data_IF_829849803733
#
_entry.id   IF_829849803733
#
_cell.length_a   1.000
_cell.length_b   1.000
_cell.length_c   1.000
_cell.angle_alpha   90.00
_cell.angle_beta   90.00
_cell.angle_gamma   90.00
#
_symmetry.space_group_name_H-M   'P 1'
#
loop_
_entity.id
_entity.type
_entity.pdbx_description
1 polymer ?
#
# COMPACT_ATOMS: atom_id res chain seq x y z
N UNK A 1 9.65 -12.76 1.70
CA UNK A 1 10.06 -12.14 0.42
C UNK A 1 9.48 -12.95 -0.84
N UNK A 2 8.40 -13.47 -0.82
CA UNK A 2 7.95 -14.45 -1.75
C UNK A 2 7.82 -14.10 -3.04
N UNK A 3 7.05 -12.77 -2.80
CA UNK A 3 6.59 -11.94 -4.22
C UNK A 3 7.78 -11.28 -4.85
N UNK A 4 8.57 -10.70 -3.89
CA UNK A 4 10.08 -9.70 -4.04
C UNK A 4 11.00 -11.03 -4.90
N UNK A 5 10.94 -12.07 -4.51
CA UNK A 5 11.81 -13.35 -4.95
C UNK A 5 11.37 -13.17 -6.80
N UNK A 6 10.37 -13.44 -6.86
CA UNK A 6 9.56 -14.08 -7.94
C UNK A 6 9.96 -12.60 -9.11
N UNK A 7 10.16 -11.44 -9.06
CA UNK A 7 10.67 -10.54 -9.44
C UNK A 7 12.19 -10.09 -9.64
N UNK A 8 12.80 -10.69 -8.92
CA UNK A 8 14.34 -10.66 -8.89
C UNK A 8 14.64 -11.33 -9.49
N UNK A 9 14.10 -12.47 -9.72
CA UNK A 9 14.33 -14.39 -10.63
C UNK A 9 14.27 -13.64 -11.99
N UNK A 10 13.56 -12.59 -12.11
CA UNK A 10 13.58 -11.99 -13.71
C UNK A 10 14.27 -10.78 -13.79
N UNK A 11 15.14 -10.23 -12.88
CA UNK A 11 16.15 -9.27 -13.20
C UNK A 11 15.60 -8.43 -12.59
N UNK A 12 14.23 -7.98 -12.47
CA UNK A 12 13.91 -6.77 -11.25
C UNK A 12 14.67 -6.41 -10.42
N UNK A 13 14.60 -4.88 -10.22
CA UNK A 13 14.80 -4.27 -9.01
C UNK A 13 13.79 -3.96 -7.79
N UNK A 14 13.40 -4.53 -6.98
CA UNK A 14 12.76 -4.49 -6.30
C UNK A 14 12.45 -3.43 -5.24
N UNK A 15 11.34 -2.66 -5.20
CA UNK A 15 11.58 -2.08 -3.71
C UNK A 15 9.87 -2.93 -3.19
N UNK A 16 9.94 -3.34 -1.78
CA UNK A 16 9.15 -3.94 -0.85
C UNK A 16 8.38 -2.63 0.12
N UNK A 17 6.99 -2.52 0.14
CA UNK A 17 6.80 -1.64 0.71
C UNK A 17 5.89 -2.55 1.66
N UNK A 18 5.85 -2.50 2.88
CA UNK A 18 4.32 -2.85 4.04
C UNK A 18 3.98 -1.98 4.76
N UNK A 19 2.19 -1.86 4.98
CA UNK A 19 1.70 -1.44 6.07
C UNK A 19 1.45 -2.07 7.19
N UNK A 20 1.73 -2.05 8.40
CA UNK A 20 1.19 -3.05 9.48
C UNK A 20 -0.18 -1.79 9.49
N UNK A 21 -1.13 -3.26 10.47
CA UNK A 21 -2.34 -2.93 10.99
C UNK A 21 -2.46 -1.51 11.74
N UNK A 22 -1.71 -1.25 12.54
CA UNK A 22 -1.92 -0.37 13.23
C UNK A 22 -1.60 1.15 12.31
N UNK A 23 -1.04 1.04 11.45
CA UNK A 23 -0.47 2.33 10.71
C UNK A 23 -1.99 2.21 9.50
N UNK A 24 -2.23 1.61 9.38
CA UNK A 24 -4.10 1.31 8.48
C UNK A 24 -5.32 1.65 9.32
N UNK A 25 -4.81 1.34 10.61
CA UNK A 25 -6.12 1.82 11.99
C UNK A 25 -5.90 3.41 11.23
N UNK A 26 -5.09 4.31 11.73
CA UNK A 26 -4.66 5.77 11.81
C UNK A 26 -4.12 6.14 10.77
N UNK A 27 -5.03 6.24 9.78
CA UNK A 27 -4.03 6.78 7.94
C UNK A 27 -3.62 7.95 7.96
N UNK A 28 -4.03 9.34 8.61
CA UNK A 28 -3.25 10.70 9.10
C UNK A 28 -2.10 10.04 9.31
N UNK A 29 -1.63 9.15 10.61
CA UNK A 29 -0.86 9.28 11.61
C UNK A 29 0.06 7.85 10.87
N UNK A 30 0.08 7.24 9.54
CA UNK A 30 -0.31 5.68 9.71
C UNK A 30 0.10 5.53 8.31
N UNK A 31 -0.76 5.06 7.62
CA UNK A 31 -1.16 4.67 5.89
C UNK A 31 -0.26 5.76 5.05
N UNK A 32 -1.07 6.78 5.41
CA UNK A 32 -0.49 8.18 4.63
C UNK A 32 0.70 8.68 4.59
N UNK A 33 1.73 8.32 5.85
CA UNK A 33 3.04 8.77 6.10
C UNK A 33 3.35 7.25 4.66
N UNK A 34 3.17 6.47 4.90
CA UNK A 34 3.72 5.45 4.12
C UNK A 34 3.40 5.78 3.17
N UNK A 35 2.58 5.85 2.39
CA UNK A 35 2.09 6.17 1.00
C UNK A 35 3.02 7.62 0.53
N UNK A 36 3.13 8.34 1.51
CA UNK A 36 3.89 9.62 1.33
C UNK A 36 5.63 9.80 1.75
N UNK A 37 5.85 8.42 1.94
CA UNK A 37 7.36 8.32 2.58
C UNK A 37 7.39 7.25 1.34
N UNK A 38 6.28 6.33 0.45
CA UNK A 38 6.98 5.57 -0.94
C UNK A 38 7.09 6.75 -2.39
N UNK A 39 6.29 7.93 -2.27
CA UNK A 39 6.16 8.50 -3.46
C UNK A 39 7.14 9.37 -3.36
N UNK A 40 8.03 10.02 -2.28
CA UNK A 40 8.77 10.70 -1.80
C UNK A 40 10.44 10.17 -2.51
N UNK A 41 10.32 8.64 -2.11
CA UNK A 41 11.42 7.39 -2.30
C UNK A 41 11.48 7.55 -4.13
N UNK A 42 10.50 7.20 -4.42
CA UNK A 42 10.04 7.11 -6.00
C UNK A 42 10.46 8.67 -6.55
N UNK A 43 10.03 9.61 -6.24
CA UNK A 43 10.46 10.34 -7.37
C UNK A 43 11.70 11.52 -6.69
N UNK A 44 12.29 11.13 -5.51
CA UNK A 44 14.29 11.56 -5.26
C UNK A 44 14.91 10.25 -6.29
N UNK A 45 14.15 9.25 -6.67
CA UNK A 45 15.26 7.55 -7.61
C UNK A 45 14.41 7.71 -8.79
N UNK A 46 14.24 9.03 -9.88
CA UNK A 46 13.83 8.93 -10.73
C UNK A 46 15.04 8.50 -12.02
N UNK A 47 14.22 7.18 -12.52
CA UNK A 47 14.96 6.95 -13.47
C UNK A 47 13.84 6.73 -14.68
N UNK A 48 14.63 6.23 -16.33
CA UNK A 48 13.76 6.03 -17.81
C UNK A 48 13.13 4.05 -17.55
N UNK A 49 13.44 3.60 -16.15
CA UNK A 49 12.97 2.69 -16.39
C UNK A 49 11.44 1.72 -15.70
N UNK A 50 10.80 1.25 -16.91
CA UNK A 50 9.58 1.24 -16.37
C UNK A 50 9.15 0.26 -14.97
N UNK A 51 8.28 0.51 -14.45
CA UNK A 51 7.68 0.10 -13.00
C UNK A 51 6.54 -0.63 -13.04
N UNK A 52 6.92 -1.58 -12.47
CA UNK A 52 5.94 -2.73 -11.93
C UNK A 52 5.01 -3.04 -10.79
N UNK A 53 3.65 -2.61 -10.85
CA UNK A 53 3.79 -2.61 -8.97
C UNK A 53 2.89 -3.69 -8.81
N UNK A 54 3.12 -4.50 -7.96
CA UNK A 54 1.92 -5.53 -7.36
C UNK A 54 1.83 -5.09 -6.09
N UNK A 55 0.46 -4.93 -6.01
CA UNK A 55 -0.28 -4.52 -4.23
C UNK A 55 -1.36 -6.11 -3.95
N UNK A 56 -0.69 -6.57 -2.66
CA UNK A 56 -1.27 -7.75 -1.71
C UNK A 56 -2.57 -6.96 -0.80
N UNK A 57 -3.66 -7.41 -0.65
CA UNK A 57 -4.28 -7.21 0.01
C UNK A 57 -4.35 -5.77 0.46
N UNK A 58 -4.05 -5.15 1.15
CA UNK A 58 -4.20 -3.83 2.00
C UNK A 58 -3.08 -3.06 0.99
N UNK A 59 -2.44 -3.69 0.10
CA UNK A 59 -1.52 -2.92 -0.74
C UNK A 59 -2.15 -2.10 -1.90
N UNK A 60 -3.20 -2.43 -2.55
CA UNK A 60 -4.31 -1.72 -3.10
C UNK A 60 -4.65 -0.61 -2.25
N UNK A 61 -5.09 -0.65 -0.99
CA UNK A 61 -5.82 0.57 -0.16
C UNK A 61 -4.17 1.73 -0.44
N UNK A 62 -3.18 0.92 0.31
CA UNK A 62 -1.82 1.97 -0.04
C UNK A 62 -1.53 2.76 -1.42
N UNK A 63 -1.58 1.94 -2.91
CA UNK A 63 -1.41 2.98 -3.52
C UNK A 63 -2.51 3.52 -3.88
N UNK A 64 -3.74 3.51 -3.74
CA UNK A 64 -4.97 4.85 -3.54
C UNK A 64 -4.29 5.40 -2.66
N UNK A 65 -4.28 5.78 -1.76
CA UNK A 65 -3.57 6.84 -0.79
C UNK A 65 -2.08 7.55 -1.63
N UNK A 66 -1.37 7.44 -2.25
CA UNK A 66 -0.32 7.72 -3.33
C UNK A 66 -0.87 8.22 -4.45
N UNK A 67 -1.81 7.63 -5.19
CA UNK A 67 -2.43 7.92 -6.46
C UNK A 67 -3.38 9.48 -5.66
N UNK A 68 -4.06 9.55 -4.43
CA UNK A 68 -4.73 10.83 -3.76
C UNK A 68 -3.46 11.65 -3.90
N UNK A 69 -2.31 11.61 -3.33
CA UNK A 69 -1.18 12.64 -2.81
C UNK A 69 -0.51 13.22 -4.47
N UNK A 70 -0.12 12.15 -5.36
CA UNK A 70 -0.09 12.62 -6.49
C UNK A 70 -0.75 13.61 -7.09
N UNK A 71 -2.63 13.61 -6.66
CA UNK A 71 -3.23 14.39 -7.50
C UNK A 71 -3.50 15.48 -7.01
N UNK A 72 -2.71 15.35 -5.99
CA UNK A 72 -2.46 16.81 -4.88
C UNK A 72 -1.47 18.01 -5.19
N UNK A 73 -0.38 17.04 -5.80
CA UNK A 73 0.84 17.83 -5.98
C UNK A 73 1.37 17.24 -7.78
N UNK A 74 0.47 17.22 -8.38
CA UNK A 74 0.82 16.53 -9.72
C UNK A 74 2.08 17.08 -10.16
N UNK A 75 2.26 18.31 -10.03
CA UNK A 75 3.76 18.81 -10.66
C UNK A 75 4.89 18.47 -10.16
N UNK A 76 4.94 17.64 -8.94
CA UNK A 76 5.87 16.68 -8.18
C UNK A 76 6.23 15.34 -8.95
N UNK A 77 5.07 14.80 -8.75
CA UNK A 77 5.06 13.28 -8.87
C UNK A 77 4.55 12.64 -9.82
N UNK A 78 3.97 13.05 -11.00
CA UNK A 78 3.36 12.84 -11.69
C UNK A 78 4.28 11.95 -12.67
N UNK A 79 5.71 12.19 -12.88
CA UNK A 79 6.65 11.51 -13.42
C UNK A 79 6.84 9.72 -12.85
N UNK A 80 6.13 9.97 -11.64
CA UNK A 80 6.22 8.57 -10.79
C UNK A 80 5.07 7.47 -11.51
N UNK A 81 4.04 8.19 -11.57
CA UNK A 81 3.35 7.48 -12.42
C UNK A 81 3.30 7.07 -14.14
N UNK A 82 3.66 8.06 -14.42
CA UNK A 82 4.11 8.34 -15.92
C UNK A 82 4.65 6.78 -16.36
N UNK A 83 5.46 6.18 -15.24
CA UNK A 83 6.41 5.42 -15.58
C UNK A 83 5.92 3.66 -14.99
N UNK A 84 4.65 3.98 -14.38
CA UNK A 84 3.75 2.66 -14.24
C UNK A 84 3.48 1.94 -15.26
N UNK A 85 4.21 0.93 -15.42
CA UNK A 85 3.66 0.10 -16.70
C UNK A 85 2.59 -1.14 -17.01
N UNK A 86 2.58 -1.62 -15.34
CA UNK A 86 1.73 -2.29 -15.48
C UNK A 86 1.34 -2.27 -13.60
N UNK A 87 -0.10 -2.88 -13.50
CA UNK A 87 -0.45 -3.58 -11.91
C UNK A 87 -0.55 -4.69 -12.21
N UNK A 88 -0.45 -5.71 -10.95
CA UNK A 88 -1.07 -6.58 -10.51
C UNK A 88 -1.24 -6.36 -8.92
N UNK A 89 -2.68 -6.92 -9.11
CA UNK A 89 -3.50 -7.01 -7.46
C UNK A 89 -3.78 -8.26 -7.29
N UNK A 90 -3.37 -8.52 -6.67
CA UNK A 90 -3.66 -10.11 -5.83
C UNK A 90 -4.89 -9.90 -4.08
N UNK A 91 -5.70 -10.35 -4.44
CA UNK A 91 -6.60 -9.87 -3.45
C UNK A 91 -6.72 -8.82 -2.30
N UNK A 92 -6.73 -7.43 -2.97
CA UNK A 92 -7.03 -6.20 -3.06
C UNK A 92 -8.06 -5.83 -1.99
N UNK A 93 -7.48 -5.40 -1.02
CA UNK A 93 -8.61 -5.07 0.39
C UNK A 93 -9.38 -4.10 -0.37
N UNK A 94 -10.91 -4.24 -0.26
CA UNK A 94 -11.72 -2.89 -0.03
C UNK A 94 -12.30 -2.96 1.49
N UNK A 95 -12.22 -1.41 1.24
CA UNK A 95 -12.43 -0.94 2.71
C UNK A 95 -13.80 -1.55 3.57
N UNK A 96 -14.44 -1.93 2.67
CA UNK A 96 -15.38 -2.92 3.77
C UNK A 96 -15.48 -4.14 4.23
N UNK A 97 -14.23 -4.54 3.45
CA UNK A 97 -14.28 -6.07 3.89
C UNK A 97 -13.05 -5.72 4.75
N UNK A 98 -12.06 -4.48 5.16
CA UNK A 98 -10.97 -4.42 5.87
C UNK A 98 -11.75 -4.27 7.07
N UNK A 99 -13.01 -3.30 7.53
CA UNK A 99 -13.35 -3.82 8.35
C UNK A 99 -13.58 -5.32 9.45
N UNK A 100 -13.66 -6.38 8.40
CA UNK A 100 -14.33 -7.41 8.44
C UNK A 100 -13.06 -8.19 9.47
N UNK A 101 -11.62 -7.94 7.98
CA UNK A 101 -10.67 -8.77 8.51
C UNK A 101 -9.62 -8.54 9.50
N UNK A 102 -9.26 -7.09 9.54
CA UNK A 102 -8.32 -6.68 10.08
C UNK A 102 -8.97 -6.83 11.94
N UNK A 103 -10.07 -6.53 12.16
CA UNK A 103 -10.20 -6.94 13.89
C UNK A 103 -9.94 -7.99 14.46
N UNK A 104 -9.97 -9.23 13.08
CA UNK A 104 -10.40 -10.76 13.26
C UNK A 104 -8.32 -11.02 13.44
N UNK A 105 -7.78 -10.51 12.67
CA UNK A 105 -5.86 -10.60 12.77
C UNK A 105 -5.76 -9.65 13.43
N UNK A 106 -5.72 -8.60 14.00
CA UNK A 106 -5.15 -7.71 15.28
C UNK A 106 -5.94 -8.72 16.65
N UNK A 107 -6.87 -9.01 16.82
CA UNK A 107 -6.91 -9.53 18.06
C UNK A 107 -7.68 -11.17 18.16
N UNK A 108 -6.80 -11.68 17.00
CA UNK A 108 -7.70 -13.21 17.15
C UNK A 108 -8.42 -14.11 17.93
N UNK A 109 -7.90 -13.90 19.51
CA UNK A 109 -8.84 -14.71 20.35
C UNK A 109 -9.66 -13.52 21.18
N UNK A 110 -9.67 -12.21 20.79
CA UNK A 110 -10.50 -11.06 21.67
C UNK A 110 -11.41 -10.96 21.33
N UNK A 111 -12.68 -11.68 21.32
CA UNK A 111 -14.04 -11.39 20.70
C UNK A 111 -14.86 -10.30 21.06
N UNK A 112 -14.82 -9.57 22.32
CA UNK A 112 -14.90 -8.36 22.73
C UNK A 112 -14.49 -7.20 21.77
N UNK A 113 -12.70 -7.23 21.50
CA UNK A 113 -11.85 -6.05 20.76
C UNK A 113 -12.11 -6.48 19.41
N UNK A 114 -12.48 -7.73 19.00
CA UNK A 114 -12.38 -7.72 17.42
C UNK A 114 -14.03 -6.77 17.06
N UNK A 115 -15.25 -6.89 18.22
CA UNK A 115 -16.50 -6.34 17.58
C UNK A 115 -15.95 -4.67 18.09
N UNK A 116 -15.55 -4.25 18.90
CA UNK A 116 -14.96 -2.57 19.39
C UNK A 116 -14.22 -2.65 18.24
N UNK A 117 -13.41 -3.00 18.02
CA UNK A 117 -12.57 -2.64 16.59
C UNK A 117 -13.36 -2.30 15.11
N UNK A 118 -14.07 -3.17 15.19
CA UNK A 118 -15.09 -3.32 14.09
C UNK A 118 -16.24 -2.10 14.35
N UNK A 119 -16.74 -1.82 15.26
CA UNK A 119 -17.65 -0.78 15.23
C UNK A 119 -16.77 0.74 15.62
N UNK A 120 -15.47 0.68 15.46
CA UNK A 120 -14.94 2.11 15.22
C UNK A 120 -14.10 2.28 13.86
N UNK A 121 -14.05 1.51 12.98
CA UNK A 121 -13.76 1.21 11.58
C UNK A 121 -14.74 1.47 11.37
#
# INVERSE_FOLDING_TARGET
MKYANLYLEQGFDVISVSCTPWQLMWPLKGSQLVAADLIKFMAANENDQPTVLHGFSVGGYIWGEVCAQVMDNKQLYQSVIDRVAAQVWDSAADITEITIGVPAAVFPKNKIMQKTLKAYM
#
